data_IF_424299252983
#
_entry.id   IF_424299252983
#
_cell.length_a   1.000
_cell.length_b   1.000
_cell.length_c   1.000
_cell.angle_alpha   90.00
_cell.angle_beta   90.00
_cell.angle_gamma   90.00
#
_symmetry.space_group_name_H-M   'P 1'
#
loop_
_entity.id
_entity.type
_entity.pdbx_description
1 polymer ?
#
# COMPACT_ATOMS: atom_id res chain seq x y z
N UNK A 1 -51.75 38.79 54.68
CA UNK A 1 -50.26 38.49 53.82
C UNK A 1 -50.30 37.31 53.54
N UNK A 2 -50.93 36.17 53.93
CA UNK A 2 -50.51 34.91 53.58
C UNK A 2 -51.04 34.61 51.77
N UNK A 3 -52.29 34.87 51.00
CA UNK A 3 -52.79 35.23 49.80
C UNK A 3 -52.12 35.97 49.17
N UNK A 4 -50.83 36.89 49.46
CA UNK A 4 -49.64 37.75 48.33
C UNK A 4 -48.25 36.80 48.79
N UNK A 5 -48.25 36.19 49.52
CA UNK A 5 -47.34 35.23 49.62
C UNK A 5 -47.32 34.08 48.62
N UNK A 6 -48.51 33.25 48.83
CA UNK A 6 -48.79 32.47 48.12
C UNK A 6 -48.53 33.02 46.64
N UNK A 7 -49.05 33.69 46.27
CA UNK A 7 -49.01 34.09 44.94
C UNK A 7 -47.41 34.94 44.39
N UNK A 8 -46.58 34.79 44.78
CA UNK A 8 -45.79 35.17 44.68
C UNK A 8 -44.89 33.97 44.39
N UNK A 9 -44.69 32.41 44.73
CA UNK A 9 -44.72 31.41 45.28
C UNK A 9 -44.55 30.49 43.84
N UNK A 10 -46.28 30.92 43.45
CA UNK A 10 -47.09 30.20 42.66
C UNK A 10 -45.99 31.00 41.22
N UNK A 11 -45.94 32.21 40.70
CA UNK A 11 -44.96 33.02 40.04
C UNK A 11 -43.63 32.34 39.92
N UNK A 12 -42.66 32.07 41.30
CA UNK A 12 -41.79 31.86 40.99
C UNK A 12 -41.49 30.63 40.44
N UNK A 13 -42.74 29.53 40.86
CA UNK A 13 -42.41 27.69 40.44
C UNK A 13 -42.90 28.34 38.50
N UNK A 14 -43.78 28.83 38.49
CA UNK A 14 -44.06 29.10 36.98
C UNK A 14 -42.95 29.50 36.12
N UNK A 15 -42.43 30.22 36.83
CA UNK A 15 -40.73 30.85 35.94
C UNK A 15 -39.65 29.84 36.26
N UNK A 16 -39.29 29.08 36.95
CA UNK A 16 -38.51 28.36 36.66
C UNK A 16 -39.13 26.87 36.04
N UNK A 17 -40.26 26.42 35.84
CA UNK A 17 -41.09 25.57 34.64
C UNK A 17 -40.60 26.04 32.85
N UNK A 18 -40.87 27.48 33.27
CA UNK A 18 -40.67 27.81 32.00
C UNK A 18 -38.73 27.96 31.56
N UNK A 19 -38.46 27.86 32.45
CA UNK A 19 -36.76 28.23 32.38
C UNK A 19 -36.40 26.59 32.22
N UNK A 20 -36.72 25.96 32.79
CA UNK A 20 -36.48 24.31 32.44
C UNK A 20 -37.20 23.83 31.43
N UNK A 21 -38.03 24.14 31.08
CA UNK A 21 -38.93 24.12 29.40
C UNK A 21 -37.47 24.80 28.64
N UNK A 22 -37.19 25.72 28.27
CA UNK A 22 -36.15 26.33 27.80
C UNK A 22 -35.18 25.81 27.18
N UNK A 23 -34.43 25.52 28.88
CA UNK A 23 -33.22 24.78 28.96
C UNK A 23 -33.12 23.46 28.47
N UNK A 24 -34.43 22.93 27.93
CA UNK A 24 -34.20 21.58 27.93
C UNK A 24 -34.36 21.66 26.22
N UNK A 25 -35.02 22.38 25.72
CA UNK A 25 -35.05 22.90 24.53
C UNK A 25 -33.73 23.42 23.54
N UNK A 26 -32.50 23.98 24.80
CA UNK A 26 -32.11 24.60 23.97
C UNK A 26 -30.91 23.50 24.16
N UNK A 27 -30.77 22.80 24.73
CA UNK A 27 -29.91 21.77 25.34
C UNK A 27 -29.77 20.17 23.94
N UNK A 28 -31.22 19.94 23.62
CA UNK A 28 -31.40 19.38 22.76
C UNK A 28 -31.51 19.21 21.67
N UNK A 29 -31.31 20.25 21.10
CA UNK A 29 -30.89 21.30 19.52
C UNK A 29 -29.56 21.37 19.63
N UNK A 30 -28.83 21.84 20.64
CA UNK A 30 -26.97 22.09 20.75
C UNK A 30 -26.82 20.64 20.35
N UNK A 31 -27.16 19.64 21.62
CA UNK A 31 -26.77 18.04 20.75
C UNK A 31 -26.88 17.85 19.75
N UNK A 32 -28.19 17.87 18.72
CA UNK A 32 -28.71 17.85 17.87
C UNK A 32 -28.06 18.26 16.57
N UNK A 33 -27.53 19.86 16.85
CA UNK A 33 -26.74 20.38 15.80
C UNK A 33 -25.43 19.42 16.08
N UNK A 34 -24.48 19.56 17.07
CA UNK A 34 -23.17 18.72 17.26
C UNK A 34 -23.08 17.50 16.60
N UNK A 35 -24.36 16.72 16.77
CA UNK A 35 -24.38 15.45 15.76
C UNK A 35 -24.09 15.52 14.55
N UNK A 36 -24.89 16.42 13.86
CA UNK A 36 -24.78 16.88 12.57
C UNK A 36 -23.71 17.70 11.91
N UNK A 37 -22.91 18.51 12.33
CA UNK A 37 -21.85 19.29 12.26
C UNK A 37 -20.94 17.45 12.20
N UNK A 38 -20.77 16.88 13.53
CA UNK A 38 -20.16 15.59 13.35
C UNK A 38 -19.80 15.19 12.05
N UNK A 39 -21.14 14.41 11.58
CA UNK A 39 -21.77 13.99 10.08
C UNK A 39 -21.27 14.36 8.99
N UNK A 40 -21.67 16.07 9.05
CA UNK A 40 -21.20 16.30 7.81
C UNK A 40 -19.61 16.58 7.58
N UNK A 41 -19.21 16.50 8.70
CA UNK A 41 -17.47 16.58 8.90
C UNK A 41 -16.69 15.14 8.17
N UNK A 42 -17.78 13.99 8.49
CA UNK A 42 -17.39 12.99 8.62
C UNK A 42 -17.24 12.43 6.71
N UNK A 43 -18.71 13.24 6.54
CA UNK A 43 -19.09 12.54 5.23
C UNK A 43 -17.77 13.18 4.26
N UNK A 44 -17.56 14.84 4.80
CA UNK A 44 -16.73 15.66 3.80
C UNK A 44 -15.24 14.70 3.52
N UNK A 45 -15.25 13.59 5.10
CA UNK A 45 -13.47 13.88 4.93
C UNK A 45 -13.64 12.41 3.76
N UNK A 46 -14.95 11.75 4.33
CA UNK A 46 -15.31 10.58 3.12
C UNK A 46 -14.86 10.92 1.90
N UNK A 47 -15.74 12.09 1.33
CA UNK A 47 -15.28 12.30 -0.10
C UNK A 47 -14.24 13.07 -0.17
N UNK A 48 -13.34 13.50 0.51
CA UNK A 48 -12.21 13.83 -0.24
C UNK A 48 -11.33 12.67 -0.08
N UNK A 49 -11.42 11.82 0.62
CA UNK A 49 -10.91 10.51 0.45
C UNK A 49 -11.21 9.66 -0.73
N UNK A 50 -12.52 9.81 -1.08
CA UNK A 50 -12.56 9.37 -2.25
C UNK A 50 -11.97 10.16 -3.57
N UNK A 51 -12.12 11.01 -3.80
CA UNK A 51 -11.83 11.99 -4.74
C UNK A 51 -9.96 11.33 -4.88
N UNK A 52 -9.35 11.23 -3.74
CA UNK A 52 -7.30 11.68 -3.60
C UNK A 52 -7.21 10.08 -4.24
N UNK A 53 -8.46 8.76 -3.89
CA UNK A 53 -8.25 7.47 -4.48
C UNK A 53 -8.34 7.48 -5.67
N UNK A 54 -9.12 8.33 -6.33
CA UNK A 54 -9.90 8.17 -7.76
C UNK A 54 -8.88 8.72 -8.71
N UNK A 55 -8.13 10.02 -8.11
CA UNK A 55 -7.13 10.60 -8.69
C UNK A 55 -5.59 9.55 -8.60
N UNK A 56 -5.43 9.05 -7.45
CA UNK A 56 -4.43 8.00 -7.60
C UNK A 56 -4.97 7.09 -8.70
N UNK A 57 -5.31 6.49 -8.77
CA UNK A 57 -6.38 5.59 -9.78
C UNK A 57 -5.84 6.06 -11.28
N UNK A 58 -6.60 7.44 -11.42
CA UNK A 58 -6.33 8.02 -12.83
C UNK A 58 -4.92 7.96 -12.87
N UNK A 59 -4.08 8.53 -12.26
CA UNK A 59 -2.66 8.45 -12.40
C UNK A 59 -2.16 6.40 -12.64
N UNK A 60 -2.44 5.88 -11.85
CA UNK A 60 -2.27 4.62 -12.52
C UNK A 60 -2.29 3.94 -13.73
N UNK A 61 -3.73 4.44 -14.04
CA UNK A 61 -4.22 4.28 -15.65
C UNK A 61 -3.79 4.61 -16.86
N UNK A 62 -2.70 5.83 -16.49
CA UNK A 62 -2.27 6.69 -17.54
C UNK A 62 -0.92 5.93 -17.30
N UNK A 63 -0.73 5.59 -16.03
CA UNK A 63 1.13 4.91 -16.54
C UNK A 63 0.81 3.60 -17.34
N UNK A 64 -0.59 3.17 -16.95
CA UNK A 64 -0.46 1.18 -17.55
C UNK A 64 -0.68 1.82 -19.27
N UNK A 65 -1.02 2.78 -19.82
CA UNK A 65 -1.29 3.21 -21.21
C UNK A 65 -0.11 3.65 -21.80
N UNK A 66 0.39 4.05 -21.37
CA UNK A 66 2.12 4.29 -21.36
C UNK A 66 2.23 3.16 -22.60
N UNK A 67 2.77 3.74 -23.71
CA UNK A 67 4.02 2.49 -24.69
C UNK A 67 5.25 1.76 -23.70
N UNK A 68 5.70 2.82 -22.79
CA UNK A 68 6.49 2.12 -21.86
C UNK A 68 6.43 1.02 -21.11
N UNK A 69 5.17 1.13 -20.72
CA UNK A 69 4.30 -0.32 -19.63
C UNK A 69 4.27 -1.40 -20.34
N UNK A 70 3.24 -0.52 -21.45
CA UNK A 70 2.79 -1.90 -22.41
C UNK A 70 4.06 -2.87 -22.98
N UNK A 71 5.31 -2.11 -23.25
CA UNK A 71 6.43 -2.63 -23.93
C UNK A 71 6.87 -3.33 -22.66
N UNK A 72 7.14 -2.67 -21.82
CA UNK A 72 7.15 -3.60 -20.47
C UNK A 72 6.80 -5.06 -20.29
N UNK A 73 5.32 -4.75 -20.15
CA UNK A 73 4.74 -6.15 -20.35
C UNK A 73 4.37 -7.22 -20.93
N UNK A 74 4.71 -6.71 -22.58
CA UNK A 74 5.07 -7.45 -23.77
C UNK A 74 6.11 -8.30 -23.75
N UNK A 75 7.13 -7.58 -22.93
CA UNK A 75 8.63 -8.47 -23.26
C UNK A 75 8.27 -9.20 -21.97
N UNK A 76 7.89 -8.70 -20.72
CA UNK A 76 7.92 -9.72 -19.02
C UNK A 76 6.84 -10.97 -19.21
N UNK A 77 6.20 -10.59 -19.57
CA UNK A 77 4.84 -11.53 -19.82
C UNK A 77 4.68 -12.25 -21.35
N UNK A 78 4.70 -11.99 -22.47
CA UNK A 78 4.37 -12.53 -23.53
C UNK A 78 5.62 -12.99 -24.35
N UNK A 79 7.14 -12.49 -23.62
CA UNK A 79 8.39 -12.65 -24.54
C UNK A 79 8.65 -12.11 -26.03
N UNK A 80 7.48 -10.96 -26.38
CA UNK A 80 7.38 -10.68 -26.90
C UNK A 80 8.40 -9.66 -27.66
N UNK A 81 9.47 -8.75 -28.91
CA UNK A 81 10.42 -8.50 -29.04
C UNK A 81 10.01 -7.39 -30.25
N UNK A 82 10.57 -6.13 -30.39
CA UNK A 82 10.26 -5.37 -31.31
C UNK A 82 10.90 -5.83 -32.84
N UNK A 83 10.53 -5.75 -33.83
CA UNK A 83 10.93 -6.15 -34.92
C UNK A 83 12.61 -5.65 -35.63
N UNK A 84 13.12 -4.84 -34.74
CA UNK A 84 14.18 -4.16 -35.17
C UNK A 84 15.20 -4.64 -33.68
N UNK A 85 14.82 -5.66 -32.71
CA UNK A 85 15.20 -6.22 -31.29
C UNK A 85 15.81 -7.18 -31.71
N UNK A 86 17.52 -7.29 -30.85
CA UNK A 86 17.83 -8.63 -31.41
C UNK A 86 18.32 -9.36 -29.89
N UNK A 87 17.51 -10.55 -29.45
CA UNK A 87 17.50 -11.25 -28.38
C UNK A 87 18.33 -12.19 -28.56
N UNK A 88 20.06 -12.10 -27.50
CA UNK A 88 20.46 -13.29 -26.96
C UNK A 88 20.69 -13.47 -26.18
N UNK A 89 20.03 -15.36 -26.66
CA UNK A 89 19.79 -16.03 -25.13
C UNK A 89 21.31 -16.73 -25.34
N UNK A 90 21.77 -16.28 -23.86
CA UNK A 90 23.04 -16.78 -23.24
C UNK A 90 22.74 -18.48 -22.89
N UNK A 91 23.21 -19.51 -23.54
CA UNK A 91 23.41 -20.62 -22.75
C UNK A 91 24.38 -20.56 -21.87
N UNK A 92 24.18 -21.07 -20.94
CA UNK A 92 25.50 -21.55 -20.05
C UNK A 92 25.99 -23.07 -20.34
N UNK A 93 27.01 -22.77 -21.44
CA UNK A 93 27.68 -23.93 -22.07
C UNK A 93 27.72 -24.58 -20.76
N UNK A 94 27.01 -25.10 -20.52
CA UNK A 94 28.16 -26.75 -19.38
C UNK A 94 29.14 -27.52 -20.33
N UNK A 95 30.65 -27.21 -20.05
CA UNK A 95 31.41 -27.76 -21.02
C UNK A 95 31.63 -29.48 -20.51
N UNK A 96 30.71 -30.06 -20.94
CA UNK A 96 30.77 -31.55 -20.94
C UNK A 96 31.79 -31.25 -22.07
N UNK A 97 33.34 -31.91 -22.10
CA UNK A 97 34.38 -32.43 -22.98
C UNK A 97 33.93 -33.67 -22.63
N UNK A 98 33.16 -34.46 -23.87
CA UNK A 98 33.33 -35.20 -24.49
C UNK A 98 34.67 -35.62 -24.75
N UNK A 99 35.44 -35.84 -24.42
CA UNK A 99 37.11 -36.43 -24.68
C UNK A 99 36.18 -38.14 -25.44
N UNK A 100 36.15 -38.53 -26.81
CA UNK A 100 36.42 -39.82 -27.31
C UNK A 100 37.64 -40.10 -26.52
N UNK A 101 37.82 -41.28 -25.80
CA UNK A 101 39.06 -42.27 -25.63
C UNK A 101 38.53 -43.45 -25.47
N UNK A 102 38.56 -44.14 -26.57
CA UNK A 102 38.26 -45.64 -26.01
C UNK A 102 39.13 -46.22 -25.56
N UNK A 103 38.94 -46.96 -24.50
CA UNK A 103 38.93 -48.33 -24.04
C UNK A 103 40.02 -48.11 -22.83
N UNK A 104 39.78 -48.89 -21.54
CA UNK A 104 40.58 -49.60 -20.46
C UNK A 104 40.26 -48.74 -18.52
N UNK A 105 39.87 -50.05 -17.83
CA UNK A 105 39.65 -49.00 -16.72
C UNK A 105 41.07 -48.91 -15.34
N UNK A 106 40.56 -48.17 -14.85
CA UNK A 106 41.86 -47.02 -14.04
C UNK A 106 41.06 -46.64 -12.90
N UNK A 107 40.94 -46.36 -11.38
CA UNK A 107 40.35 -46.41 -10.21
C UNK A 107 40.38 -44.38 -10.02
N UNK A 108 39.33 -44.39 -10.06
CA UNK A 108 38.67 -43.05 -9.44
C UNK A 108 39.66 -42.18 -8.29
N UNK A 109 40.49 -41.38 -8.66
CA UNK A 109 41.07 -40.65 -8.04
C UNK A 109 40.44 -39.13 -7.34
N UNK A 110 40.10 -39.01 -6.81
CA UNK A 110 39.13 -38.52 -6.07
C UNK A 110 40.07 -36.98 -5.76
N UNK A 111 39.52 -36.33 -7.11
CA UNK A 111 39.89 -34.65 -7.37
C UNK A 111 39.80 -33.63 -6.26
N UNK A 112 40.50 -33.46 -5.32
CA UNK A 112 40.51 -32.24 -4.56
C UNK A 112 40.49 -31.29 -5.29
N UNK A 113 38.99 -30.60 -5.64
CA UNK A 113 38.86 -29.58 -6.00
C UNK A 113 39.17 -28.24 -4.78
N UNK A 114 40.08 -27.37 -4.82
CA UNK A 114 40.50 -26.56 -4.44
C UNK A 114 39.28 -25.98 -3.81
N UNK A 115 39.28 -25.37 -2.25
CA UNK A 115 38.32 -24.82 -1.92
C UNK A 115 38.24 -23.15 -2.54
N UNK A 116 37.06 -22.19 -3.38
CA UNK A 116 36.87 -20.91 -3.95
C UNK A 116 38.00 -20.03 -3.19
N UNK A 117 37.94 -20.05 -1.86
CA UNK A 117 38.74 -19.03 -0.99
C UNK A 117 40.35 -19.14 -1.38
N UNK A 118 40.86 -20.02 -1.97
CA UNK A 118 42.39 -21.00 -2.19
C UNK A 118 42.57 -20.34 -3.77
N UNK A 119 41.75 -20.16 -4.48
CA UNK A 119 41.72 -19.69 -5.52
C UNK A 119 42.02 -18.20 -5.45
N UNK A 120 41.47 -17.77 -4.96
CA UNK A 120 41.32 -16.35 -5.19
C UNK A 120 42.20 -15.49 -4.22
N UNK A 121 42.96 -16.51 -2.88
CA UNK A 121 44.30 -16.05 -2.60
C UNK A 121 45.17 -15.93 -3.25
N UNK A 122 45.30 -16.92 -4.34
CA UNK A 122 46.36 -17.34 -5.03
C UNK A 122 46.56 -16.26 -6.49
N UNK A 123 45.49 -15.62 -6.59
CA UNK A 123 44.83 -14.60 -8.02
C UNK A 123 45.05 -13.47 -7.39
N UNK A 124 45.33 -13.15 -5.98
CA UNK A 124 45.60 -11.89 -5.90
C UNK A 124 46.81 -11.82 -4.60
N UNK A 125 47.41 -12.77 -4.55
CA UNK A 125 49.01 -12.58 -3.85
C UNK A 125 49.76 -13.53 -4.02
N UNK A 126 49.70 -14.43 -5.53
CA UNK A 126 50.93 -14.80 -5.85
C UNK A 126 51.60 -14.64 -6.99
N UNK A 127 52.39 -13.39 -6.58
CA UNK A 127 53.68 -13.13 -7.99
C UNK A 127 54.83 -13.65 -7.63
#
# INVERSE_FOLDING_TARGET
MKKKFSYVVFVFIAGIVLAVFISVSAVRESYRSRTIEKEVETLKQEAQRIENENEAMRERISYFETAEFQEKIAKEKLNLQKPDENVVVVKQRVEKQVQENDDQGGVVQDEKVDPNYLKWWNFFFKY
#
